data_IF_496883758985
#
_entry.id   IF_496883758985
#
_cell.length_a   1.000
_cell.length_b   1.000
_cell.length_c   1.000
_cell.angle_alpha   90.00
_cell.angle_beta   90.00
_cell.angle_gamma   90.00
#
_symmetry.space_group_name_H-M   'P 1'
#
loop_
_entity.id
_entity.type
_entity.pdbx_description
1 polymer ?
#
# COMPACT_ATOMS: atom_id res chain seq x y z
N UNK A 1 -12.79 -14.21 -28.16
CA UNK A 1 -12.27 -15.03 -29.20
C UNK A 1 -12.70 -16.20 -29.60
N UNK A 2 -12.36 -16.04 -31.42
CA UNK A 2 -12.56 -17.06 -32.42
C UNK A 2 -11.74 -18.21 -32.85
N UNK A 3 -11.56 -19.59 -32.13
CA UNK A 3 -10.86 -20.09 -32.44
C UNK A 3 -9.10 -20.29 -32.75
N UNK A 4 -8.45 -19.35 -31.21
CA UNK A 4 -7.97 -19.38 -31.11
C UNK A 4 -6.63 -20.03 -30.29
N UNK A 5 -6.05 -20.35 -31.29
CA UNK A 5 -4.86 -21.53 -30.98
C UNK A 5 -4.18 -21.04 -29.36
N UNK A 6 -4.36 -22.00 -28.33
CA UNK A 6 -3.82 -21.79 -27.02
C UNK A 6 -3.10 -23.23 -26.71
N UNK A 7 -2.00 -23.02 -25.72
CA UNK A 7 -1.28 -23.75 -24.84
C UNK A 7 -2.02 -24.29 -23.34
N UNK A 8 -2.37 -25.12 -23.26
CA UNK A 8 -3.00 -25.28 -21.66
C UNK A 8 -1.26 -25.15 -20.96
N UNK A 9 -1.71 -24.61 -19.54
CA UNK A 9 -0.50 -23.78 -18.42
C UNK A 9 -1.03 -24.83 -17.27
N UNK A 10 -0.85 -25.74 -16.86
CA UNK A 10 -1.04 -26.37 -15.56
C UNK A 10 -2.35 -27.44 -16.04
N UNK A 11 -2.39 -28.06 -15.12
CA UNK A 11 -3.28 -29.02 -14.65
C UNK A 11 -5.47 -28.38 -15.36
N UNK A 12 -6.03 -30.01 -16.01
CA UNK A 12 -7.42 -28.99 -16.64
C UNK A 12 -7.90 -28.70 -15.19
N UNK A 13 -8.69 -27.58 -15.32
CA UNK A 13 -9.55 -27.22 -14.24
C UNK A 13 -8.43 -26.74 -12.84
N UNK A 14 -7.26 -26.54 -13.18
CA UNK A 14 -6.73 -25.62 -12.14
C UNK A 14 -6.49 -24.23 -12.20
N UNK A 15 -7.13 -23.65 -13.29
CA UNK A 15 -6.89 -22.38 -13.98
C UNK A 15 -6.54 -21.03 -12.54
N UNK A 16 -7.13 -21.03 -11.82
CA UNK A 16 -7.36 -20.44 -10.67
C UNK A 16 -5.76 -20.30 -10.14
N UNK A 17 -5.40 -21.67 -8.95
CA UNK A 17 -4.51 -22.07 -8.63
C UNK A 17 -3.12 -21.96 -9.56
N UNK A 18 -3.18 -22.21 -11.02
CA UNK A 18 -1.92 -21.54 -11.80
C UNK A 18 -1.32 -20.01 -11.95
N UNK A 19 -2.19 -19.50 -12.08
CA UNK A 19 -2.25 -17.47 -11.96
C UNK A 19 -2.16 -17.18 -10.59
N UNK A 20 -2.30 -17.98 -9.59
CA UNK A 20 -2.25 -17.17 -7.82
C UNK A 20 -0.82 -16.30 -7.82
N UNK A 21 0.37 -17.06 -7.69
CA UNK A 21 1.51 -17.15 -7.79
C UNK A 21 1.67 -15.16 -8.84
N UNK A 22 1.56 -15.44 -10.20
CA UNK A 22 1.43 -14.49 -10.97
C UNK A 22 0.46 -13.33 -10.54
N UNK A 23 -0.37 -13.27 -9.97
CA UNK A 23 -1.68 -12.42 -9.54
C UNK A 23 -0.93 -11.69 -8.30
N UNK A 24 -0.44 -12.61 -7.39
CA UNK A 24 0.46 -12.28 -5.94
C UNK A 24 1.64 -11.50 -6.00
N UNK A 25 2.39 -11.82 -7.63
CA UNK A 25 3.44 -10.95 -7.60
C UNK A 25 2.95 -8.95 -8.30
N UNK A 26 2.13 -9.47 -9.03
CA UNK A 26 1.24 -8.21 -9.93
C UNK A 26 0.95 -7.03 -8.86
N UNK A 27 0.66 -7.82 -7.58
CA UNK A 27 -0.11 -6.67 -6.31
C UNK A 27 1.01 -5.99 -5.63
N UNK A 28 2.44 -6.49 -5.81
CA UNK A 28 3.44 -6.37 -5.18
C UNK A 28 4.05 -4.95 -6.03
N UNK A 29 3.98 -5.37 -7.75
CA UNK A 29 4.36 -4.06 -8.37
C UNK A 29 2.89 -3.02 -8.31
N UNK A 30 1.96 -3.29 -8.22
CA UNK A 30 0.83 -2.16 -7.81
C UNK A 30 1.37 -1.27 -6.90
N UNK A 31 1.51 -2.01 -5.55
CA UNK A 31 2.19 -0.99 -4.14
C UNK A 31 3.33 -0.32 -4.54
N UNK A 32 4.65 -1.08 -5.11
CA UNK A 32 5.72 0.08 -5.54
C UNK A 32 5.33 0.94 -6.88
N UNK A 33 4.67 0.77 -7.85
CA UNK A 33 4.28 2.13 -8.65
C UNK A 33 3.50 2.85 -7.96
N UNK A 34 2.65 2.79 -7.16
CA UNK A 34 1.85 3.60 -6.38
C UNK A 34 2.34 4.64 -5.19
N UNK A 35 3.66 3.75 -4.80
CA UNK A 35 4.78 4.67 -3.72
C UNK A 35 5.75 5.43 -4.84
N UNK A 36 6.14 4.90 -5.77
CA UNK A 36 6.73 5.44 -6.88
C UNK A 36 6.37 7.19 -6.70
N UNK A 37 5.02 6.61 -7.90
CA UNK A 37 3.64 7.79 -8.11
C UNK A 37 3.86 8.94 -6.75
N UNK A 38 3.46 8.51 -6.04
CA UNK A 38 3.38 9.70 -4.65
C UNK A 38 4.49 10.41 -4.12
N UNK A 39 5.84 9.29 -4.30
CA UNK A 39 7.10 10.02 -3.98
C UNK A 39 7.29 11.09 -4.95
N UNK A 40 7.17 10.98 -6.52
CA UNK A 40 7.19 11.63 -7.56
C UNK A 40 6.41 13.06 -7.29
N UNK A 41 5.27 12.85 -7.06
CA UNK A 41 4.33 14.16 -6.48
C UNK A 41 4.57 14.81 -6.07
N UNK A 42 4.96 13.97 -4.49
CA UNK A 42 5.69 15.26 -3.54
C UNK A 42 7.10 15.91 -3.56
N UNK A 43 7.73 14.76 -4.11
CA UNK A 43 8.93 15.85 -4.85
C UNK A 43 8.74 16.89 -5.73
N UNK A 44 7.93 16.81 -6.43
CA UNK A 44 7.48 18.13 -7.13
C UNK A 44 6.44 18.97 -6.58
N UNK A 45 5.84 19.18 -5.52
CA UNK A 45 5.41 19.61 -4.63
C UNK A 45 6.22 20.26 -3.94
N UNK A 46 7.54 19.66 -2.91
CA UNK A 46 8.08 20.26 -2.52
C UNK A 46 9.18 21.23 -3.08
N UNK A 47 9.62 20.83 -4.48
CA UNK A 47 10.19 21.56 -5.42
C UNK A 47 9.74 22.56 -5.62
N UNK A 48 9.03 22.73 -6.41
CA UNK A 48 7.68 24.52 -6.11
C UNK A 48 7.64 24.81 -4.75
N UNK A 49 7.07 24.89 -3.99
CA UNK A 49 7.42 25.25 -2.57
C UNK A 49 8.58 25.89 -2.25
N UNK A 50 9.80 25.66 -2.17
CA UNK A 50 10.96 26.04 -2.29
C UNK A 50 11.63 27.36 -3.26
N UNK A 51 10.74 26.90 -4.30
CA UNK A 51 10.70 28.24 -5.52
C UNK A 51 9.56 29.13 -5.63
N UNK A 52 8.44 28.98 -5.12
CA UNK A 52 7.35 29.68 -5.22
C UNK A 52 7.45 30.75 -3.61
N UNK A 53 6.86 32.03 -4.70
CA UNK A 53 6.91 32.92 -3.40
C UNK A 53 5.31 33.47 -3.16
N UNK A 54 5.08 33.79 -1.99
CA UNK A 54 3.37 33.92 -1.91
C UNK A 54 3.51 35.18 -0.45
N UNK A 55 2.70 36.19 -0.61
CA UNK A 55 3.33 37.24 0.60
C UNK A 55 4.42 37.63 1.19
N UNK A 56 4.91 37.58 -0.01
CA UNK A 56 7.10 38.11 0.39
C UNK A 56 7.47 36.89 0.80
N UNK A 57 6.88 35.58 1.15
CA UNK A 57 7.52 34.58 1.67
C UNK A 57 7.77 33.41 0.89
N UNK A 58 8.94 32.30 0.49
CA UNK A 58 8.75 31.10 0.18
C UNK A 58 7.50 30.01 0.41
N UNK A 59 6.58 29.56 -0.12
CA UNK A 59 5.59 28.60 0.74
C UNK A 59 6.41 27.54 1.77
N UNK A 60 7.75 27.42 1.36
CA UNK A 60 8.52 26.22 1.96
C UNK A 60 8.89 26.63 3.55
N UNK A 61 8.87 28.34 3.86
CA UNK A 61 8.85 28.66 5.09
C UNK A 61 7.37 29.04 5.53
N UNK A 62 5.95 28.74 4.99
CA UNK A 62 5.86 28.99 5.56
C UNK A 62 4.64 27.71 6.59
N UNK A 63 4.41 28.02 7.82
CA UNK A 63 4.43 26.83 8.88
C UNK A 63 3.09 26.28 7.96
N UNK A 64 2.22 26.53 7.63
CA UNK A 64 0.76 25.74 6.92
C UNK A 64 1.20 24.73 6.12
N UNK A 65 1.98 25.30 4.95
CA UNK A 65 2.51 24.39 3.54
C UNK A 65 3.63 23.53 4.51
N UNK A 66 4.53 23.65 5.46
CA UNK A 66 5.54 22.84 5.67
C UNK A 66 4.46 21.35 6.16
N UNK A 67 3.39 21.91 7.50
CA UNK A 67 2.67 20.91 7.62
C UNK A 67 2.23 19.91 6.71
N UNK A 68 1.43 20.12 5.65
CA UNK A 68 0.55 19.52 4.46
C UNK A 68 1.84 18.67 3.56
N UNK A 69 2.83 19.18 3.39
CA UNK A 69 4.13 18.51 2.67
C UNK A 69 4.77 17.79 3.70
N UNK A 70 4.80 18.22 5.11
CA UNK A 70 5.57 17.25 6.41
C UNK A 70 4.62 15.63 6.40
N UNK A 71 3.06 16.01 6.50
CA UNK A 71 1.73 15.08 6.83
C UNK A 71 2.21 13.78 5.33
N UNK A 72 2.06 14.70 3.97
CA UNK A 72 2.19 13.49 3.18
C UNK A 72 3.70 12.93 3.21
N UNK A 73 4.64 13.58 3.70
CA UNK A 73 5.89 13.15 3.47
C UNK A 73 6.28 11.60 4.44
N UNK A 74 4.70 11.56 5.53
CA UNK A 74 5.14 10.29 6.87
C UNK A 74 4.30 9.20 5.64
N UNK A 75 3.33 9.25 5.34
CA UNK A 75 2.70 8.54 4.26
C UNK A 75 3.46 8.00 2.71
N UNK A 76 4.16 9.31 2.20
CA UNK A 76 4.73 8.50 1.53
C UNK A 76 6.26 7.60 1.96
N UNK A 77 6.92 8.02 2.70
CA UNK A 77 7.86 7.56 3.19
C UNK A 77 7.57 6.08 3.55
N UNK A 78 6.27 5.44 4.91
CA UNK A 78 5.71 4.90 5.22
C UNK A 78 5.44 3.66 4.04
N UNK A 79 4.55 4.30 3.00
CA UNK A 79 4.57 3.02 1.49
C UNK A 79 5.46 2.91 1.05
N UNK A 80 6.71 3.70 1.05
CA UNK A 80 7.92 3.35 0.39
C UNK A 80 8.15 2.04 1.64
N UNK A 81 8.72 2.46 2.42
CA UNK A 81 9.23 1.37 3.24
C UNK A 81 8.26 -0.07 3.68
N UNK A 82 7.60 -0.10 3.17
CA UNK A 82 6.22 -1.03 3.05
C UNK A 82 6.35 -1.55 1.99
N UNK A 83 6.28 -1.27 0.73
CA UNK A 83 6.79 -1.86 -0.24
C UNK A 83 8.04 -2.40 -0.59
N UNK A 84 8.80 -1.80 -0.28
CA UNK A 84 10.13 -2.50 -0.40
C UNK A 84 10.08 -3.51 0.82
N UNK A 85 9.56 -3.64 2.15
CA UNK A 85 9.84 -4.47 3.11
C UNK A 85 9.04 -6.06 2.73
N UNK A 86 7.89 -5.96 1.31
CA UNK A 86 7.12 -6.70 1.24
C UNK A 86 7.45 -7.88 0.02
N UNK A 87 8.69 -6.80 -0.61
CA UNK A 87 9.69 -7.41 -1.35
C UNK A 87 10.51 -7.93 -1.30
N UNK A 88 11.41 -7.68 0.00
CA UNK A 88 12.01 -8.25 1.01
C UNK A 88 11.85 -9.47 1.80
N UNK A 89 10.54 -9.67 2.03
CA UNK A 89 9.94 -10.76 2.56
C UNK A 89 9.74 -11.81 0.92
N UNK A 90 9.29 -11.46 -0.28
CA UNK A 90 9.60 -12.82 -1.27
C UNK A 90 10.84 -13.33 -1.10
N UNK A 91 12.32 -12.21 -1.15
CA UNK A 91 13.15 -12.91 -1.74
C UNK A 91 13.65 -13.94 -0.62
N UNK A 92 13.41 -13.73 0.69
CA UNK A 92 13.52 -14.61 1.65
C UNK A 92 12.85 -15.47 2.15
N UNK A 93 11.59 -15.53 1.57
CA UNK A 93 10.49 -16.41 1.82
C UNK A 93 10.90 -17.90 1.23
N UNK A 94 11.64 -18.26 0.61
CA UNK A 94 12.03 -19.70 0.73
C UNK A 94 12.76 -20.55 1.54
N UNK A 95 13.49 -19.36 2.29
CA UNK A 95 14.39 -20.13 3.41
C UNK A 95 14.12 -19.71 4.79
N UNK A 96 13.12 -18.12 4.74
CA UNK A 96 12.38 -18.21 5.92
C UNK A 96 10.85 -18.39 6.31
N UNK A 97 10.58 -18.99 6.97
CA UNK A 97 8.85 -19.35 7.42
C UNK A 97 8.07 -17.62 8.10
N UNK A 98 8.86 -17.10 8.53
CA UNK A 98 8.49 -15.98 8.94
C UNK A 98 8.24 -15.10 7.87
N UNK A 99 9.05 -15.19 7.07
CA UNK A 99 9.05 -13.88 5.68
C UNK A 99 7.81 -14.51 5.02
N UNK A 100 7.97 -15.76 4.80
CA UNK A 100 7.26 -16.32 3.63
C UNK A 100 5.57 -16.27 4.39
N UNK A 101 5.28 -16.08 5.46
CA UNK A 101 3.66 -16.14 6.48
C UNK A 101 3.85 -14.23 5.98
N UNK A 102 4.85 -13.30 6.21
CA UNK A 102 4.98 -12.34 6.09
C UNK A 102 4.20 -11.59 4.73
N UNK A 103 4.93 -12.18 3.41
CA UNK A 103 4.50 -12.01 1.89
C UNK A 103 3.31 -12.64 2.07
N UNK A 104 2.49 -13.20 2.63
CA UNK A 104 1.59 -14.07 2.10
C UNK A 104 -0.02 -13.41 2.85
N UNK A 105 0.51 -12.74 4.07
CA UNK A 105 -0.59 -12.09 4.69
C UNK A 105 -0.74 -10.52 4.37
N UNK A 106 0.74 -10.16 3.95
CA UNK A 106 1.18 -8.61 3.55
C UNK A 106 0.55 -8.11 2.38
N UNK A 107 1.03 -9.22 1.30
CA UNK A 107 0.48 -8.51 0.18
C UNK A 107 -0.63 -7.70 -0.41
N UNK A 108 -2.15 -8.67 0.05
CA UNK A 108 -3.06 -8.04 -0.32
C UNK A 108 -3.18 -6.57 0.74
N UNK A 109 -2.48 -6.72 1.73
CA UNK A 109 -2.80 -5.74 3.01
C UNK A 109 -2.03 -4.46 2.49
N UNK A 110 -0.60 -4.72 1.93
CA UNK A 110 0.37 -3.36 1.47
C UNK A 110 -0.53 -3.21 -0.19
N UNK A 111 -1.04 -3.79 -0.71
CA UNK A 111 -1.67 -3.41 -1.95
C UNK A 111 -2.67 -2.29 -1.63
N UNK A 112 -3.78 -2.90 -1.11
CA UNK A 112 -4.65 -2.08 -0.30
C UNK A 112 -4.29 -0.89 0.05
N UNK A 113 -3.36 -0.47 1.06
CA UNK A 113 -3.25 0.53 1.89
C UNK A 113 -2.03 1.81 0.74
N UNK A 114 -1.43 1.24 0.33
CA UNK A 114 -0.50 1.61 -0.66
C UNK A 114 -0.76 2.01 -2.02
N UNK A 115 -1.94 1.42 -2.63
CA UNK A 115 -2.72 2.36 -3.36
C UNK A 115 -4.03 2.57 -3.26
N UNK A 116 -4.43 2.53 -2.69
CA UNK A 116 -5.97 3.34 -1.96
C UNK A 116 -5.26 5.06 -1.45
N UNK A 117 -4.38 5.23 -0.41
CA UNK A 117 -4.13 6.73 -0.29
C UNK A 117 -3.61 7.32 -1.20
N UNK A 118 -3.30 6.74 -2.50
CA UNK A 118 -1.87 7.52 -3.84
C UNK A 118 -2.94 8.86 -3.97
N UNK A 119 -4.49 8.53 -4.68
CA UNK A 119 -4.99 9.45 -5.88
C UNK A 119 -5.39 10.50 -4.24
N UNK A 120 -5.50 10.42 -2.98
CA UNK A 120 -5.84 11.55 -2.33
C UNK A 120 -4.93 12.26 -1.77
N UNK A 121 -3.63 12.02 -1.65
CA UNK A 121 -2.32 12.29 -1.79
C UNK A 121 -1.40 12.74 -2.71
N UNK A 122 -1.69 12.10 -3.73
CA UNK A 122 -1.44 13.11 -5.44
C UNK A 122 -1.95 14.26 -5.98
N UNK A 123 -3.47 14.03 -5.43
CA UNK A 123 -4.53 15.20 -5.45
C UNK A 123 -3.75 16.57 -4.48
N UNK A 124 -3.49 16.17 -3.12
CA UNK A 124 -3.07 16.62 -2.10
C UNK A 124 -1.60 17.83 -2.80
N UNK A 125 -1.10 17.13 -3.28
CA UNK A 125 0.39 17.75 -3.95
C UNK A 125 0.12 18.37 -5.31
N UNK A 126 -0.59 17.95 -5.94
CA UNK A 126 -1.09 18.60 -7.16
C UNK A 126 -1.65 19.72 -6.85
N UNK A 127 -2.45 20.11 -5.37
CA UNK A 127 -2.98 21.86 -5.41
C UNK A 127 -1.88 22.54 -4.77
N UNK A 128 -1.00 21.77 -4.23
CA UNK A 128 0.57 23.10 -3.60
C UNK A 128 1.13 23.73 -4.69
N UNK A 129 0.52 22.71 -6.34
CA UNK A 129 1.09 23.49 -7.42
C UNK A 129 0.62 24.87 -7.55
N UNK A 130 -0.75 25.10 -7.40
CA UNK A 130 -1.75 25.56 -7.61
C UNK A 130 -2.31 25.74 -9.00
N UNK A 131 -2.89 26.64 -10.04
CA UNK A 131 -3.39 26.10 -11.17
C UNK A 131 -2.30 25.63 -11.90
N UNK A 132 -1.22 25.76 -11.88
CA UNK A 132 -0.06 24.79 -12.47
C UNK A 132 -0.14 23.28 -12.43
N UNK A 133 -0.50 22.76 -11.64
CA UNK A 133 -0.78 21.49 -11.31
C UNK A 133 -2.16 21.04 -11.73
N UNK A 134 -2.95 21.99 -11.93
CA UNK A 134 -3.96 21.14 -12.67
C UNK A 134 -4.06 20.75 -14.09
N UNK A 135 -2.77 21.94 -15.10
CA UNK A 135 -2.46 21.76 -16.43
C UNK A 135 -1.93 20.11 -17.15
N UNK A 136 -2.37 19.60 -18.18
CA UNK A 136 -1.30 18.48 -18.48
C UNK A 136 -0.20 18.56 -18.82
N UNK A 137 0.61 19.61 -19.10
CA UNK A 137 1.28 20.26 -19.09
C UNK A 137 2.01 19.37 -18.35
N UNK A 138 1.83 19.77 -16.70
CA UNK A 138 2.28 19.12 -15.51
C UNK A 138 2.44 17.75 -15.42
N UNK A 139 3.49 16.80 -15.14
CA UNK A 139 3.85 15.45 -15.01
C UNK A 139 2.08 14.73 -13.57
N UNK A 140 2.03 15.55 -12.77
CA UNK A 140 1.37 15.67 -11.26
C UNK A 140 0.01 15.27 -11.79
N UNK A 141 -0.43 16.06 -13.01
CA UNK A 141 -2.13 15.26 -13.17
C UNK A 141 -2.39 14.27 -14.17
N UNK A 142 -1.65 14.07 -14.62
CA UNK A 142 -0.91 12.21 -15.20
C UNK A 142 -1.04 11.58 -13.98
N UNK A 143 0.23 11.89 -12.78
CA UNK A 143 -0.03 10.89 -11.75
C UNK A 143 -1.37 10.80 -11.37
N UNK A 144 -2.23 11.78 -10.86
CA UNK A 144 -3.15 12.27 -10.36
C UNK A 144 -4.27 11.02 -11.26
N UNK A 145 -4.64 11.22 -12.61
CA UNK A 145 -5.29 10.60 -13.37
C UNK A 145 -5.03 8.71 -13.47
N UNK A 146 -3.45 8.48 -12.81
CA UNK A 146 -2.89 7.40 -12.91
C UNK A 146 -3.14 6.89 -11.66
N UNK A 147 -3.21 7.11 -10.48
CA UNK A 147 -3.34 7.07 -9.11
C UNK A 147 -4.22 5.65 -9.20
N UNK A 148 -5.60 5.96 -9.46
CA UNK A 148 -6.83 4.82 -9.03
C UNK A 148 -6.37 3.61 -9.75
N UNK A 149 -5.73 3.44 -10.39
CA UNK A 149 -5.76 2.07 -11.68
C UNK A 149 -4.97 1.02 -10.87
N UNK A 150 -4.15 1.52 -10.24
CA UNK A 150 -3.14 0.69 -9.24
C UNK A 150 -4.25 -0.18 -7.82
N UNK A 151 -5.45 0.33 -7.83
CA UNK A 151 -6.44 0.21 -6.77
C UNK A 151 -7.20 -0.65 -7.79
N UNK A 152 -7.67 -0.48 -8.68
CA UNK A 152 -8.78 -0.79 -9.60
C UNK A 152 -8.52 -2.40 -9.97
N UNK A 153 -7.32 -2.31 -10.70
CA UNK A 153 -6.72 -3.85 -11.29
C UNK A 153 -5.95 -4.61 -10.58
N UNK A 154 -6.71 -5.88 -10.88
CA UNK A 154 -5.96 -6.71 -10.19
C UNK A 154 -6.28 -6.94 -8.47
N UNK A 155 -7.41 -6.58 -8.17
CA UNK A 155 -8.01 -6.65 -7.20
C UNK A 155 -8.39 -5.28 -6.42
N UNK A 156 -10.00 -4.96 -6.09
CA UNK A 156 -9.97 -3.66 -5.48
C UNK A 156 -9.86 -3.66 -3.91
N UNK A 157 -9.71 -2.32 -3.55
CA UNK A 157 -9.82 -2.49 -1.90
C UNK A 157 -10.69 -3.50 -1.17
N UNK A 158 -11.95 -3.88 -1.59
CA UNK A 158 -12.66 -4.91 -0.91
C UNK A 158 -12.07 -6.75 -1.25
N UNK A 159 -11.69 -6.78 -2.15
CA UNK A 159 -11.21 -7.72 -2.57
C UNK A 159 -9.86 -8.10 -2.06
N UNK A 160 -9.33 -7.04 -1.84
CA UNK A 160 -8.16 -7.00 -0.82
C UNK A 160 -8.50 -7.32 1.05
N UNK A 161 -9.15 -6.85 0.90
CA UNK A 161 -9.60 -7.12 2.38
C UNK A 161 -10.05 -8.98 2.41
N UNK A 162 -11.36 -9.14 1.81
CA UNK A 162 -11.81 -10.38 1.82
C UNK A 162 -10.82 -11.24 1.63
N UNK A 163 -9.62 -11.17 0.70
CA UNK A 163 -8.76 -11.80 0.89
C UNK A 163 -7.48 -12.16 2.25
N UNK A 164 -7.43 -11.05 3.06
CA UNK A 164 -7.16 -11.29 4.17
C UNK A 164 -7.89 -11.76 5.42
N UNK A 165 -8.79 -11.50 5.16
CA UNK A 165 -10.28 -13.08 6.28
C UNK A 165 -9.92 -14.05 5.84
N UNK A 166 -9.66 -14.59 4.37
CA UNK A 166 -9.70 -15.92 3.51
C UNK A 166 -8.07 -16.33 3.93
N UNK A 167 -7.17 -15.63 4.23
CA UNK A 167 -5.90 -16.29 4.84
C UNK A 167 -6.05 -16.20 6.47
N UNK A 168 -6.78 -15.52 7.50
CA UNK A 168 -6.98 -15.81 8.32
C UNK A 168 -7.59 -17.22 8.98
N UNK A 169 -8.89 -17.25 8.04
CA UNK A 169 -9.79 -18.41 8.19
C UNK A 169 -8.86 -19.81 8.05
N UNK A 170 -7.56 -19.53 6.88
CA UNK A 170 -7.10 -20.90 6.62
C UNK A 170 -5.90 -20.92 7.69
N UNK A 171 -5.07 -19.73 7.98
CA UNK A 171 -3.56 -19.84 8.34
C UNK A 171 -3.80 -18.97 9.72
N UNK A 172 -4.10 -19.25 10.71
CA UNK A 172 -3.68 -18.31 11.96
C UNK A 172 -2.89 -18.05 12.57
N UNK A 173 -1.82 -18.73 12.65
CA UNK A 173 -0.56 -19.29 12.88
C UNK A 173 0.41 -18.07 12.03
N UNK A 174 0.03 -17.93 11.16
CA UNK A 174 0.39 -17.20 9.66
C UNK A 174 0.92 -15.53 10.23
N UNK A 175 -0.56 -15.38 10.90
CA UNK A 175 -1.00 -13.74 11.67
C UNK A 175 0.10 -13.86 12.85
N UNK A 176 0.58 -14.74 13.91
CA UNK A 176 1.36 -15.03 14.90
C UNK A 176 2.84 -14.70 14.73
N UNK A 177 3.33 -15.41 13.37
CA UNK A 177 4.48 -14.88 12.75
C UNK A 177 4.78 -13.66 12.73
N UNK A 178 3.88 -12.78 12.08
CA UNK A 178 3.53 -11.27 11.58
C UNK A 178 3.97 -10.30 12.79
N UNK A 179 3.06 -10.84 13.88
CA UNK A 179 3.05 -10.17 15.48
C UNK A 179 4.02 -10.25 15.85
N UNK A 180 4.94 -11.28 15.81
CA UNK A 180 6.41 -11.56 16.63
C UNK A 180 6.99 -10.42 15.63
N UNK A 181 7.42 -10.35 13.95
CA UNK A 181 7.67 -9.49 13.29
C UNK A 181 7.93 -8.04 13.72
N UNK A 182 6.23 -7.77 14.27
CA UNK A 182 6.36 -6.19 14.28
C UNK A 182 6.49 -6.00 15.85
N UNK A 183 5.99 -6.64 16.42
CA UNK A 183 6.88 -6.94 17.83
C UNK A 183 8.17 -6.60 18.26
N UNK A 184 9.03 -7.30 17.46
CA UNK A 184 10.47 -6.94 17.22
C UNK A 184 10.59 -5.80 16.96
N UNK A 185 10.47 -5.45 15.68
CA UNK A 185 10.59 -4.33 14.98
C UNK A 185 10.03 -2.72 15.85
N UNK A 186 9.10 -2.97 16.40
CA UNK A 186 8.55 -2.42 17.55
C UNK A 186 9.47 -1.67 18.75
N UNK A 187 9.75 -2.89 19.08
CA UNK A 187 10.29 -3.07 20.33
C UNK A 187 8.98 -2.88 21.71
N UNK A 188 9.36 -1.82 22.67
CA UNK A 188 8.24 -1.65 23.94
C UNK A 188 6.92 -1.43 23.51
N UNK A 189 6.95 -1.15 22.40
CA UNK A 189 5.54 -0.02 21.91
C UNK A 189 4.87 -1.44 21.18
N UNK A 190 5.59 -2.48 20.33
CA UNK A 190 5.38 -3.27 19.70
C UNK A 190 3.91 -4.28 20.39
N UNK A 191 4.26 -4.51 21.34
CA UNK A 191 2.52 -4.88 22.43
C UNK A 191 1.75 -4.54 22.06
N UNK A 192 1.94 -3.25 22.47
CA UNK A 192 0.38 -2.57 22.56
C UNK A 192 0.05 -2.57 20.99
N UNK A 193 0.68 -2.52 20.31
CA UNK A 193 0.25 -2.30 19.03
C UNK A 193 -0.56 -3.75 18.19
N UNK A 194 0.47 -5.43 18.70
CA UNK A 194 0.01 -6.12 18.22
C UNK A 194 -1.46 -6.39 19.31
N UNK A 195 -1.53 -5.80 20.69
CA UNK A 195 -3.35 -6.08 21.47
C UNK A 195 -4.54 -5.26 20.27
N UNK A 196 -4.00 -4.37 19.94
CA UNK A 196 -4.83 -3.45 18.99
C UNK A 196 -5.33 -4.36 17.55
N UNK A 197 -4.22 -4.94 16.71
CA UNK A 197 -4.30 -5.73 16.02
C UNK A 197 -5.37 -7.02 16.08
N UNK A 198 -4.62 -7.95 17.42
CA UNK A 198 -5.87 -8.90 17.64
C UNK A 198 -7.01 -8.18 17.65
N UNK A 199 -7.18 -7.25 18.38
CA UNK A 199 -9.05 -6.91 18.96
C UNK A 199 -9.63 -6.46 17.21
N UNK A 200 -8.87 -5.98 16.66
CA UNK A 200 -9.26 -5.82 15.24
C UNK A 200 -9.54 -7.39 14.47
N UNK A 201 -8.51 -8.43 14.48
CA UNK A 201 -9.05 -9.48 13.95
C UNK A 201 -10.38 -10.75 14.84
N UNK A 202 -10.42 -9.94 15.79
CA UNK A 202 -11.45 -10.65 16.71
C UNK A 202 -12.69 -10.11 16.56
N UNK A 203 -12.48 -8.67 15.82
CA UNK A 203 -13.95 -7.81 15.47
C UNK A 203 -14.33 -8.43 13.80
N UNK A 204 -13.47 -8.60 13.28
CA UNK A 204 -13.73 -9.22 11.79
C UNK A 204 -13.92 -10.50 11.59
N UNK A 205 -13.68 -11.12 12.66
CA UNK A 205 -14.38 -12.62 12.57
C UNK A 205 -15.87 -12.56 13.06
N UNK A 206 -15.91 -11.50 13.45
CA UNK A 206 -17.60 -11.74 13.89
C UNK A 206 -18.25 -10.74 13.65
N UNK A 207 -17.63 -9.78 12.39
CA UNK A 207 -18.10 -8.63 11.01
C UNK A 207 -17.37 -8.63 10.35
N UNK A 208 -17.35 -9.83 9.04
CA UNK A 208 -16.97 -9.63 8.05
C UNK A 208 -16.61 -7.89 7.21
N UNK A 209 -17.82 -7.10 7.89
CA UNK A 209 -17.76 -5.84 7.57
C UNK A 209 -16.57 -5.10 8.08
N UNK A 210 -15.55 -5.44 9.32
CA UNK A 210 -14.52 -4.50 9.84
C UNK A 210 -13.60 -4.66 9.07
N UNK A 211 -13.48 -5.51 8.34
CA UNK A 211 -12.06 -6.18 7.32
C UNK A 211 -11.46 -5.12 6.76
N UNK A 212 -12.03 -3.96 6.27
CA UNK A 212 -10.98 -2.90 6.27
C UNK A 212 -10.34 -2.18 7.07
N UNK A 213 -11.24 -2.10 8.07
CA UNK A 213 -10.29 -1.36 9.35
C UNK A 213 -9.39 -2.56 9.83
N UNK A 214 -9.45 -3.55 9.85
CA UNK A 214 -8.58 -4.44 10.04
C UNK A 214 -7.44 -4.54 9.03
N UNK A 215 -7.22 -4.36 7.87
CA UNK A 215 -6.33 -4.42 6.89
C UNK A 215 -5.53 -2.57 6.95
N UNK A 216 -6.37 -1.60 7.03
CA UNK A 216 -5.50 -0.51 7.47
C UNK A 216 -4.75 -0.45 8.61
N UNK A 217 -5.30 -1.09 9.76
CA UNK A 217 -4.65 -1.05 11.35
C UNK A 217 -3.46 -1.89 10.69
N UNK A 218 -3.28 -3.00 10.29
CA UNK A 218 -2.29 -3.63 10.10
C UNK A 218 -1.33 -2.70 9.20
N UNK A 219 -1.63 -2.19 8.47
CA UNK A 219 -0.98 -1.46 7.18
C UNK A 219 -0.11 -0.32 8.33
N UNK A 220 -0.48 -0.07 8.67
CA UNK A 220 -0.25 1.75 9.49
C UNK A 220 0.76 0.86 10.61
N UNK A 221 0.24 -0.18 11.59
CA UNK A 221 1.53 -1.12 12.28
C UNK A 221 2.38 -1.20 11.71
N UNK A 222 2.86 -1.77 10.49
CA UNK A 222 3.57 -2.27 9.43
C UNK A 222 4.64 -1.53 9.40
N UNK A 223 4.39 -0.06 8.99
CA UNK A 223 5.00 1.07 8.43
C UNK A 223 5.58 1.94 9.47
N UNK A 224 4.66 1.87 10.56
CA UNK A 224 5.34 2.84 11.80
C UNK A 224 6.65 2.04 12.48
#
# INVERSE_FOLDING_TARGET
FTDAFGYLLGDPGSGIRTILDMVTLTRLDCALASAGMMRASLAEAVHYARGRSVFGKMLVTQPIMTRVLADMALDVAAATALSFRLASAFDAARNNPAEAAYARVMTPIVKYWCCKIAPALIYEAMECLGGNGYVEERPIARHYREAPVNAIWEGSGNVMALDVLRVLQRGKDLFDLVFQTLERDLGPAGKKTTDVLRAAIALAERDEGAARLLVEQFALAAAA
#
